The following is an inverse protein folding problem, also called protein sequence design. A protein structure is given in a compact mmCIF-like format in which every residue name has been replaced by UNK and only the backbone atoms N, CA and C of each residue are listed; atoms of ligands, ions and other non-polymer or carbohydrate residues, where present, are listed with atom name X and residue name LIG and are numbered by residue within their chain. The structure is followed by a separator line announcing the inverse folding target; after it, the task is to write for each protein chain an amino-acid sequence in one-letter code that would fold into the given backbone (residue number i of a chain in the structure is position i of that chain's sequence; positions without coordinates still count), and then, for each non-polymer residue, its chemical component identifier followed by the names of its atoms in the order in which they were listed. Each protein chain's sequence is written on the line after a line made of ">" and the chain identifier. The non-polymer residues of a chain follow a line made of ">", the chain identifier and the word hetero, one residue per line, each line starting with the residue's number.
data_IF_981337200556
#
_entry.id   IF_981337200556
#
_cell.length_a   1.000
_cell.length_b   1.000
_cell.length_c   1.000
_cell.angle_alpha   90.00
_cell.angle_beta   90.00
_cell.angle_gamma   90.00
#
_symmetry.space_group_name_H-M   'P 1'
#
loop_
_entity.id
_entity.type
_entity.pdbx_description
1 polymer ?
#
# COMPACT_ATOMS: atom_id res chain seq x y z
N UNK A 1 6.27 36.24 -6.66
CA UNK A 1 6.61 35.66 -5.81
C UNK A 1 6.48 34.32 -5.62
N UNK A 2 6.24 33.06 -5.92
CA UNK A 2 5.19 31.54 -5.72
C UNK A 2 6.92 30.79 -5.09
N UNK A 3 6.94 31.26 -3.93
CA UNK A 3 8.21 31.14 -3.06
C UNK A 3 7.53 29.84 -2.60
N UNK A 4 7.93 28.52 -2.64
CA UNK A 4 8.24 27.16 -1.77
C UNK A 4 7.11 26.31 -2.85
N UNK A 5 7.78 26.00 -4.06
CA UNK A 5 7.11 24.21 -4.48
C UNK A 5 8.04 23.90 -3.87
N UNK A 6 7.95 22.81 -2.79
CA UNK A 6 8.53 21.83 -2.54
C UNK A 6 9.08 20.48 -3.68
N UNK A 7 9.79 20.89 -4.49
CA UNK A 7 9.78 19.86 -5.22
C UNK A 7 10.19 18.36 -4.01
N UNK A 8 9.06 17.76 -4.36
CA UNK A 8 9.15 15.99 -4.11
C UNK A 8 10.15 15.37 -3.64
N UNK A 9 10.99 14.68 -3.02
CA UNK A 9 12.04 13.75 -3.28
C UNK A 9 11.74 12.80 -3.92
N UNK A 10 12.89 12.70 -5.19
CA UNK A 10 12.92 11.73 -6.10
C UNK A 10 13.29 10.35 -5.06
N UNK A 11 12.95 9.59 -4.81
CA UNK A 11 13.03 8.41 -4.18
C UNK A 11 13.45 7.08 -4.70
N UNK A 12 14.50 6.83 -5.30
CA UNK A 12 14.91 5.40 -5.86
C UNK A 12 15.44 4.44 -4.84
N UNK A 13 14.13 3.51 -5.00
CA UNK A 13 14.60 2.01 -4.56
C UNK A 13 15.42 1.44 -5.33
N UNK A 14 16.64 1.33 -5.16
CA UNK A 14 16.94 0.03 -5.51
C UNK A 14 17.64 -1.39 -4.84
N UNK A 15 16.77 -1.98 -5.32
CA UNK A 15 17.37 -3.63 -4.93
C UNK A 15 18.41 -4.31 -5.48
N UNK A 16 19.60 -4.56 -4.31
CA UNK A 16 20.83 -5.32 -4.89
C UNK A 16 20.65 -6.65 -5.09
N UNK A 17 20.61 -7.02 -6.08
CA UNK A 17 20.87 -8.56 -6.08
C UNK A 17 21.59 -9.03 -7.18
N UNK A 18 22.14 -10.54 -6.79
CA UNK A 18 23.25 -11.04 -7.62
C UNK A 18 22.50 -11.37 -9.17
N UNK A 19 23.44 -11.41 -10.06
CA UNK A 19 22.75 -11.33 -11.27
C UNK A 19 23.17 -12.78 -11.14
N UNK A 20 23.56 -14.29 -10.39
CA UNK A 20 23.79 -15.66 -10.76
C UNK A 20 22.13 -15.86 -10.03
N UNK A 21 21.05 -14.98 -9.62
CA UNK A 21 19.68 -15.82 -8.96
C UNK A 21 19.09 -14.88 -9.53
N UNK A 22 19.19 -13.51 -9.93
CA UNK A 22 18.47 -12.74 -11.23
C UNK A 22 17.30 -13.48 -12.11
N UNK A 23 18.08 -13.99 -12.64
CA UNK A 23 17.58 -15.21 -13.51
C UNK A 23 16.57 -16.57 -13.33
N UNK A 24 16.62 -16.44 -12.01
CA UNK A 24 16.18 -17.78 -11.48
C UNK A 24 14.53 -17.48 -11.42
N UNK A 25 13.82 -18.09 -12.12
CA UNK A 25 12.13 -17.92 -11.68
C UNK A 25 11.51 -17.94 -10.28
N UNK A 26 12.56 -19.37 -9.58
CA UNK A 26 11.92 -18.81 -8.49
C UNK A 26 12.28 -18.00 -7.39
N UNK A 27 13.53 -17.29 -7.83
CA UNK A 27 13.60 -16.29 -7.00
C UNK A 27 12.94 -15.18 -7.09
N UNK A 28 12.87 -14.83 -8.57
CA UNK A 28 11.69 -13.54 -8.85
C UNK A 28 10.49 -13.78 -8.58
N UNK A 29 10.07 -15.19 -8.52
CA UNK A 29 8.62 -15.17 -7.56
C UNK A 29 8.62 -14.72 -5.86
N UNK A 30 9.58 -15.07 -5.26
CA UNK A 30 9.98 -14.66 -4.01
C UNK A 30 10.38 -13.36 -3.57
N UNK A 31 10.87 -12.78 -4.63
CA UNK A 31 10.89 -10.93 -4.42
C UNK A 31 9.70 -10.74 -4.54
N UNK A 32 9.35 -10.95 -5.70
CA UNK A 32 7.61 -9.69 -6.22
C UNK A 32 6.92 -10.13 -4.96
N UNK A 33 6.57 -11.58 -4.39
CA UNK A 33 5.68 -11.43 -2.74
C UNK A 33 6.05 -10.86 -1.82
N UNK A 34 7.93 -10.62 -1.80
CA UNK A 34 8.37 -9.92 -0.84
C UNK A 34 7.70 -8.40 -1.47
N UNK A 35 8.28 -7.48 -2.38
CA UNK A 35 7.87 -6.30 -2.80
C UNK A 35 6.23 -6.17 -2.52
N UNK A 36 5.74 -7.09 -3.38
CA UNK A 36 4.20 -7.15 -2.73
C UNK A 36 3.77 -6.80 -1.08
N UNK A 37 4.24 -7.44 -0.10
CA UNK A 37 4.03 -7.77 1.09
C UNK A 37 4.74 -6.90 2.06
N UNK A 38 6.06 -5.85 1.39
CA UNK A 38 6.58 -4.58 2.19
C UNK A 38 5.25 -3.54 1.81
N UNK A 39 4.67 -3.46 0.32
CA UNK A 39 4.04 -2.48 0.05
C UNK A 39 2.41 -2.35 0.63
N UNK A 40 2.07 -3.86 0.86
CA UNK A 40 0.64 -4.29 1.85
C UNK A 40 0.89 -3.67 3.20
N UNK A 41 1.95 -3.76 3.47
CA UNK A 41 2.44 -3.68 5.10
C UNK A 41 2.60 -2.07 5.30
N UNK A 42 3.15 -1.62 4.35
CA UNK A 42 3.64 0.04 4.14
C UNK A 42 1.90 1.14 4.03
N UNK A 43 1.07 0.70 3.53
CA UNK A 43 -0.40 0.53 2.87
C UNK A 43 -1.31 0.59 4.21
N UNK A 44 -0.81 -0.64 4.58
CA UNK A 44 -1.46 -0.57 6.01
C UNK A 44 -1.28 0.07 7.29
N UNK A 45 -0.18 0.69 7.88
CA UNK A 45 0.46 1.26 8.53
C UNK A 45 0.54 3.11 8.51
N UNK A 46 -0.30 3.45 6.69
CA UNK A 46 -1.14 4.56 6.52
C UNK A 46 -2.27 4.76 6.32
N UNK A 47 -2.99 3.78 6.60
CA UNK A 47 -4.51 3.76 6.28
C UNK A 47 -5.08 4.52 7.31
N UNK A 48 -4.50 4.96 8.39
CA UNK A 48 -5.58 5.77 9.30
C UNK A 48 -4.79 7.33 9.18
N UNK A 49 -3.89 7.40 8.07
CA UNK A 49 -3.70 9.24 8.43
C UNK A 49 -4.83 9.93 7.20
N UNK A 50 -5.26 11.07 7.13
CA UNK A 50 -5.58 11.89 6.73
C UNK A 50 -5.43 12.22 5.06
N UNK A 51 -3.71 12.45 5.34
CA UNK A 51 -2.71 12.15 3.85
C UNK A 51 -2.69 10.94 3.34
N UNK A 52 -3.53 10.19 3.53
CA UNK A 52 -3.29 8.68 2.49
C UNK A 52 -3.39 8.98 1.25
N UNK A 53 -4.70 9.81 0.94
CA UNK A 53 -4.58 10.13 -1.00
C UNK A 53 -3.59 11.04 -1.33
N UNK A 54 -3.16 11.53 -0.66
CA UNK A 54 -2.03 12.33 -1.40
C UNK A 54 -0.53 11.47 -1.40
N UNK A 55 -0.34 10.81 -0.53
CA UNK A 55 0.83 9.82 -0.39
C UNK A 55 0.68 8.80 -1.12
N UNK A 56 -0.39 7.97 -1.69
CA UNK A 56 -0.73 7.00 -2.70
C UNK A 56 -0.76 7.22 -3.89
N UNK A 57 -1.00 8.43 -4.47
CA UNK A 57 -1.22 9.26 -5.63
C UNK A 57 0.18 8.87 -6.44
N UNK A 58 1.59 9.14 -6.36
CA UNK A 58 2.69 8.89 -6.87
C UNK A 58 2.64 7.42 -7.20
N UNK A 59 2.33 6.11 -5.76
CA UNK A 59 2.53 5.33 -5.50
C UNK A 59 1.98 3.63 -6.70
N UNK A 60 0.29 4.82 -6.95
CA UNK A 60 -0.76 4.01 -7.95
C UNK A 60 -0.09 4.67 -9.11
N UNK A 61 0.05 5.54 -9.30
CA UNK A 61 1.05 5.67 -10.56
C UNK A 61 2.32 4.78 -11.05
N UNK A 62 2.74 4.91 -9.77
CA UNK A 62 4.23 3.57 -10.28
C UNK A 62 3.98 1.91 -10.40
N UNK A 63 2.08 1.88 -9.64
CA UNK A 63 2.34 0.46 -9.78
C UNK A 63 1.59 0.13 -11.25
N UNK A 64 0.90 1.78 -11.71
CA UNK A 64 0.54 1.54 -13.20
C UNK A 64 1.76 0.76 -14.58
N UNK A 65 2.92 1.99 -13.72
CA UNK A 65 3.79 1.39 -14.58
C UNK A 65 4.53 0.05 -14.65
N UNK A 66 4.54 -0.14 -13.67
CA UNK A 66 4.81 -1.54 -13.33
C UNK A 66 4.30 -2.91 -13.84
N UNK A 67 2.90 -2.75 -13.53
CA UNK A 67 1.81 -3.44 -14.47
C UNK A 67 1.92 -4.01 -16.00
N UNK A 68 2.20 -2.54 -16.82
CA UNK A 68 2.40 -2.59 -18.41
C UNK A 68 3.95 -2.74 -18.67
N UNK A 69 4.52 -3.42 -17.53
CA UNK A 69 6.02 -4.00 -18.12
C UNK A 69 6.36 -5.58 -17.58
N UNK A 70 4.95 -5.77 -16.82
CA UNK A 70 4.88 -7.14 -16.27
C UNK A 70 4.25 -8.26 -16.93
N UNK A 71 5.01 -9.33 -17.22
CA UNK A 71 4.27 -10.60 -18.00
C UNK A 71 3.89 -12.04 -17.21
N UNK A 72 4.14 -11.51 -16.10
CA UNK A 72 3.24 -12.90 -15.30
C UNK A 72 1.98 -12.53 -14.83
N UNK A 73 1.24 -12.85 -15.11
CA UNK A 73 -0.68 -12.75 -14.56
C UNK A 73 -0.74 -13.09 -13.51
N UNK A 74 -0.12 -13.64 -12.61
CA UNK A 74 -0.18 -14.11 -11.05
C UNK A 74 0.09 -13.01 -10.36
N UNK A 75 1.33 -12.70 -10.86
CA UNK A 75 2.16 -10.97 -10.08
C UNK A 75 1.13 -10.24 -10.36
N UNK A 76 0.67 -10.08 -11.66
CA UNK A 76 0.01 -8.42 -11.77
C UNK A 76 -1.34 -8.66 -11.12
N UNK A 77 -1.69 -10.01 -10.76
CA UNK A 77 -2.77 -9.97 -10.66
C UNK A 77 -2.53 -9.32 -8.83
N UNK A 78 -1.85 -9.82 -8.40
CA UNK A 78 -1.36 -9.18 -7.02
C UNK A 78 -1.69 -8.01 -6.68
N UNK A 79 -0.59 -7.05 -7.66
CA UNK A 79 -0.35 -5.93 -7.85
C UNK A 79 -1.57 -4.83 -8.03
N UNK A 80 -2.67 -5.78 -9.31
CA UNK A 80 -3.56 -4.81 -9.81
C UNK A 80 -4.69 -4.68 -7.99
N UNK A 81 -4.75 -6.06 -7.80
CA UNK A 81 -5.94 -6.28 -6.25
C UNK A 81 -5.09 -5.21 -5.37
N UNK A 82 -3.98 -5.02 -4.96
CA UNK A 82 -3.46 -3.99 -4.25
C UNK A 82 -3.95 -2.11 -4.65
N UNK A 83 -3.60 -2.38 -6.03
CA UNK A 83 -3.99 -0.55 -6.59
C UNK A 83 -5.43 -0.38 -6.13
N UNK A 84 -6.12 -1.39 -6.90
CA UNK A 84 -7.86 -1.10 -6.37
C UNK A 84 -7.99 -1.17 -5.00
N UNK A 85 -7.43 -1.79 -4.19
CA UNK A 85 -7.86 -1.51 -2.67
C UNK A 85 -7.26 -0.03 -2.32
N UNK A 86 -5.65 0.47 -2.46
CA UNK A 86 -5.20 1.79 -2.56
C UNK A 86 -6.04 2.70 -2.74
N UNK A 87 -6.70 2.88 -4.45
CA UNK A 87 -7.70 3.57 -4.83
C UNK A 87 -8.84 3.56 -3.83
N UNK A 88 -9.98 2.67 -3.90
CA UNK A 88 -10.59 2.48 -2.73
C UNK A 88 -10.34 2.83 -1.23
N UNK A 89 -9.73 3.20 -0.72
CA UNK A 89 -9.35 3.50 0.22
C UNK A 89 -8.89 4.87 0.50
N UNK A 90 -8.08 5.35 -0.71
CA UNK A 90 -8.01 6.65 -0.87
C UNK A 90 -9.66 7.55 -1.20
N UNK A 91 -10.52 7.12 -1.43
CA UNK A 91 -11.82 7.35 -1.83
C UNK A 91 -12.86 7.59 -0.48
N UNK A 92 -12.49 5.90 0.22
CA UNK A 92 -13.16 6.17 1.92
C UNK A 92 -12.66 7.20 2.68
N UNK A 93 -11.42 7.85 2.56
CA UNK A 93 -10.14 8.73 3.33
C UNK A 93 -11.31 9.89 2.60
N UNK A 94 -11.14 10.35 1.83
CA UNK A 94 -11.88 11.51 1.22
C UNK A 94 -13.34 11.83 1.59
N UNK A 95 -13.90 10.66 1.61
CA UNK A 95 -15.48 10.43 1.86
C UNK A 95 -15.62 10.98 3.54
N UNK A 96 -14.42 10.45 4.14
CA UNK A 96 -14.72 10.88 5.87
C UNK A 96 -14.27 12.21 5.83
N UNK A 97 -13.53 12.79 5.26
CA UNK A 97 -13.00 14.39 5.53
C UNK A 97 -13.86 14.89 4.59
N UNK A 98 -14.98 14.94 3.65
CA UNK A 98 -15.84 15.31 3.10
C UNK A 98 -17.04 15.54 4.33
N UNK A 99 -17.80 14.81 4.88
CA UNK A 99 -18.54 15.25 5.57
C UNK A 99 -18.45 15.80 7.24
N UNK A 100 -17.10 16.26 7.17
CA UNK A 100 -17.20 17.02 8.45
C UNK A 100 -16.78 18.20 7.87
N UNK A 101 -17.44 19.37 8.42
CA UNK A 101 -16.93 20.74 8.66
C UNK A 101 -15.59 20.71 9.81
N UNK A 102 -14.29 20.71 9.17
CA UNK A 102 -13.60 20.41 10.82
C UNK A 102 -12.77 21.77 11.16
N UNK A 103 -13.00 22.31 12.50
CA UNK A 103 -11.99 23.17 13.00
C UNK A 103 -10.48 22.63 13.24
N UNK A 104 -9.47 22.36 12.90
CA UNK A 104 -8.32 22.00 13.38
C UNK A 104 -7.45 22.52 14.29
N UNK A 105 -8.48 23.63 15.32
CA UNK A 105 -7.95 23.77 16.69
C UNK A 105 -8.53 23.26 17.56
N UNK A 106 -10.08 22.81 17.16
CA UNK A 106 -11.03 21.77 17.85
C UNK A 106 -9.95 20.42 17.82
N UNK A 107 -9.44 20.28 19.39
CA UNK A 107 -8.48 18.79 19.26
C UNK A 107 -9.68 18.07 19.44
N UNK A 108 -11.47 17.77 20.21
CA UNK A 108 -12.25 17.01 20.00
C UNK A 108 -12.68 16.85 18.42
N UNK A 109 -12.72 17.63 17.50
CA UNK A 109 -13.24 17.06 15.81
C UNK A 109 -12.31 16.40 15.08
N UNK A 110 -10.78 16.88 15.81
CA UNK A 110 -9.44 16.11 15.19
C UNK A 110 -9.34 14.48 15.59
N UNK A 111 -9.68 14.69 17.35
CA UNK A 111 -9.71 13.02 17.64
C UNK A 111 -10.88 11.95 17.06
N UNK A 112 -12.14 12.93 16.65
CA UNK A 112 -13.60 12.08 15.83
C UNK A 112 -12.98 11.50 14.73
N UNK A 113 -12.08 12.38 13.74
CA UNK A 113 -12.01 12.20 12.23
C UNK A 113 -10.95 11.11 12.69
N UNK A 114 -9.91 10.80 13.29
CA UNK A 114 -8.91 10.05 13.44
C UNK A 114 -9.28 8.59 13.98
N UNK A 115 -10.59 8.95 14.72
CA UNK A 115 -11.34 7.55 14.96
C UNK A 115 -11.90 6.78 14.09
N UNK A 116 -12.75 7.62 12.76
CA UNK A 116 -13.13 7.14 11.62
C UNK A 116 -11.86 6.40 10.12
N UNK A 117 -11.03 7.87 10.70
CA UNK A 117 -10.22 6.82 9.83
C UNK A 117 -9.76 5.64 10.09
N UNK A 118 -9.83 5.33 11.55
CA UNK A 118 -8.79 4.17 12.00
C UNK A 118 -10.16 2.95 12.22
N UNK A 119 -11.19 2.93 11.10
CA UNK A 119 -12.29 1.80 11.30
C UNK A 119 -11.46 0.74 10.79
N UNK A 120 -11.48 -0.56 11.69
CA UNK A 120 -11.16 -1.64 11.17
C UNK A 120 -11.23 -2.08 10.13
N UNK A 121 -13.13 -1.70 9.66
CA UNK A 121 -13.71 -2.44 8.10
C UNK A 121 -13.02 -1.49 7.21
N UNK A 122 -12.18 -0.47 6.86
CA UNK A 122 -12.02 0.37 5.97
C UNK A 122 -11.01 -0.49 4.78
N UNK A 123 -11.14 -0.28 3.76
CA UNK A 123 -10.91 -0.78 2.69
C UNK A 123 -9.51 -1.25 2.52
N UNK A 124 -8.45 -1.04 3.04
CA UNK A 124 -6.76 -1.25 3.48
C UNK A 124 -6.36 -2.50 4.65
N UNK A 125 -7.13 -1.74 5.45
CA UNK A 125 -7.57 -2.67 7.15
C UNK A 125 -8.02 -3.95 6.75
N UNK A 126 -9.16 -3.88 6.50
CA UNK A 126 -10.02 -4.96 5.89
C UNK A 126 -9.30 -5.79 4.88
N UNK A 127 -8.71 -5.60 4.12
CA UNK A 127 -7.91 -6.27 2.91
C UNK A 127 -6.36 -6.72 3.57
N UNK A 128 -5.78 -5.84 4.06
CA UNK A 128 -4.58 -6.63 5.00
C UNK A 128 -4.88 -7.75 5.74
N UNK A 129 -5.84 -7.86 6.75
CA UNK A 129 -6.24 -9.03 7.24
C UNK A 129 -6.62 -10.26 6.95
N UNK A 130 -7.29 -9.91 5.61
CA UNK A 130 -7.61 -11.17 4.56
C UNK A 130 -6.38 -12.07 4.43
N UNK A 131 -5.19 -11.29 3.70
CA UNK A 131 -3.63 -11.04 3.44
C UNK A 131 -2.96 -11.94 4.28
N UNK A 132 -3.11 -11.45 5.81
CA UNK A 132 -2.04 -11.64 6.34
C UNK A 132 -2.39 -13.13 6.81
N UNK A 133 -3.93 -12.98 7.01
CA UNK A 133 -4.33 -14.92 7.39
C UNK A 133 -3.91 -15.71 6.54
N UNK A 134 -4.10 -15.46 5.03
CA UNK A 134 -3.74 -16.50 4.22
C UNK A 134 -1.94 -16.68 3.99
N UNK A 135 -1.20 -15.63 4.25
CA UNK A 135 0.15 -15.39 4.15
C UNK A 135 0.53 -16.01 5.41
N UNK A 136 0.30 -15.90 7.04
CA UNK A 136 0.38 -16.62 7.89
C UNK A 136 0.01 -18.46 7.87
N UNK A 137 -0.86 -18.66 7.09
CA UNK A 137 -1.07 -20.32 6.75
C UNK A 137 0.33 -20.69 5.88
N UNK A 138 0.53 -20.24 4.70
CA UNK A 138 1.25 -20.60 4.14
C UNK A 138 3.15 -20.59 4.67
N UNK A 139 3.08 -19.32 5.81
CA UNK A 139 4.53 -19.31 6.51
C UNK A 139 4.35 -20.90 7.19
N UNK A 140 3.38 -21.18 7.82
CA UNK A 140 3.29 -21.84 8.76
C UNK A 140 3.50 -23.54 8.11
N UNK A 141 2.70 -23.69 6.99
CA UNK A 141 2.94 -25.24 6.16
C UNK A 141 4.81 -25.19 5.62
N UNK A 142 5.34 -23.71 5.50
CA UNK A 142 6.66 -24.08 4.31
C UNK A 142 7.46 -24.23 5.79
N UNK A 143 7.39 -24.27 6.98
CA UNK A 143 8.13 -24.39 8.62
C UNK A 143 7.82 -25.90 8.49
N UNK A 144 6.69 -26.49 8.42
CA UNK A 144 6.30 -27.82 7.90
C UNK A 144 6.64 -29.17 7.62
N UNK A 145 7.09 -28.51 6.19
CA UNK A 145 7.73 -28.80 5.17
C UNK A 145 9.45 -29.05 4.90
N UNK A 146 10.33 -28.59 6.02
CA UNK A 146 11.45 -27.99 6.07
C UNK A 146 11.86 -29.06 6.81
#
# INVERSE_FOLDING_TARGET
>A
PAKGSVKLPDIECTLKGSSQFSELPQWRKILSEHVFRTMMQAAHLLAGQAAFPDVVLPINQRISSILDSMKNADHAHLFRGLQTKLKEHSRFVLDVLARKYIDLNDEMQVRAVRFELNNPDSPIKAFYRQWEKVWKMKERSAIESS
#
